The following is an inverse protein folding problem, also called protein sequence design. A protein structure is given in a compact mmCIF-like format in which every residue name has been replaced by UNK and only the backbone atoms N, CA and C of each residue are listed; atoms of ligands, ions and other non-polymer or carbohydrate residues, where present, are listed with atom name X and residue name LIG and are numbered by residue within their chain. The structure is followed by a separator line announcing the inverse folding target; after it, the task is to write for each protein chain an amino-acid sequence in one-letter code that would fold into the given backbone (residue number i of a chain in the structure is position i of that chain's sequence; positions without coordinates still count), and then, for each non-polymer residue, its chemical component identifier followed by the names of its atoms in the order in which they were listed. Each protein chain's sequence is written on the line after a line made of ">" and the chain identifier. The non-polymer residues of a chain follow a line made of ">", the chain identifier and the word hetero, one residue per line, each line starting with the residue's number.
data_IF_564515948331
#
_entry.id   IF_564515948331
#
_cell.length_a   1.000
_cell.length_b   1.000
_cell.length_c   1.000
_cell.angle_alpha   90.00
_cell.angle_beta   90.00
_cell.angle_gamma   90.00
#
_symmetry.space_group_name_H-M   'P 1'
#
loop_
_entity.id
_entity.type
_entity.pdbx_description
1 polymer ?
#
# COMPACT_ATOMS: atom_id res chain seq x y z
N UNK A 1 10.73 13.63 -15.02
CA UNK A 1 11.14 12.88 -13.49
C UNK A 1 11.70 11.41 -14.02
N UNK A 2 11.73 10.70 -12.88
CA UNK A 2 12.01 9.31 -13.04
C UNK A 2 11.15 8.08 -12.61
N UNK A 3 10.94 7.07 -13.05
CA UNK A 3 9.98 6.08 -13.37
C UNK A 3 10.45 5.62 -11.61
N UNK A 4 9.13 5.51 -10.98
CA UNK A 4 9.23 5.45 -9.42
C UNK A 4 9.64 3.93 -9.30
N UNK A 5 10.00 3.15 -9.79
CA UNK A 5 9.96 1.84 -9.80
C UNK A 5 11.61 1.87 -9.81
N UNK A 6 12.17 2.25 -10.92
CA UNK A 6 13.51 2.56 -11.33
C UNK A 6 14.17 3.21 -10.47
N UNK A 7 13.42 4.26 -9.55
CA UNK A 7 13.99 5.39 -8.96
C UNK A 7 14.68 4.70 -7.61
N UNK A 8 13.83 3.72 -7.01
CA UNK A 8 13.87 2.82 -6.14
C UNK A 8 15.29 1.78 -6.17
N UNK A 9 15.03 1.10 -6.84
CA UNK A 9 15.95 0.58 -7.84
C UNK A 9 17.24 1.32 -7.44
N UNK A 10 17.67 2.14 -7.87
CA UNK A 10 18.94 2.90 -8.62
C UNK A 10 19.16 3.37 -6.68
N UNK A 11 18.49 3.90 -6.15
CA UNK A 11 18.75 3.72 -4.12
C UNK A 11 19.40 2.34 -3.62
N UNK A 12 18.54 1.25 -4.56
CA UNK A 12 19.64 0.05 -3.89
C UNK A 12 20.95 -0.49 -3.78
N UNK A 13 21.72 0.20 -3.32
CA UNK A 13 23.01 -0.30 -3.65
C UNK A 13 23.94 -1.35 -2.96
N UNK A 14 24.33 -2.06 -3.95
CA UNK A 14 25.13 -2.99 -4.40
C UNK A 14 25.58 -4.01 -2.92
N UNK A 15 24.96 -4.21 -1.87
CA UNK A 15 24.71 -4.56 -0.65
C UNK A 15 23.64 -6.01 -0.57
N UNK A 16 23.82 -7.22 -0.33
CA UNK A 16 23.35 -8.34 -0.06
C UNK A 16 21.55 -8.18 -0.01
N UNK A 17 21.33 -7.60 1.13
CA UNK A 17 20.33 -6.96 1.57
C UNK A 17 19.55 -6.11 0.20
N UNK A 18 20.28 -5.58 -0.06
CA UNK A 18 19.57 -3.84 -0.98
C UNK A 18 19.66 -5.12 -2.50
N UNK A 19 20.14 -6.25 -2.12
CA UNK A 19 19.87 -7.12 -3.69
C UNK A 19 18.37 -7.92 -3.33
N UNK A 20 18.02 -8.60 -2.17
CA UNK A 20 16.81 -9.03 -1.76
C UNK A 20 15.40 -7.56 -1.88
N UNK A 21 16.11 -6.59 -1.74
CA UNK A 21 15.14 -5.82 -1.39
C UNK A 21 14.91 -5.19 -3.21
N UNK A 22 16.00 -4.50 -4.30
CA UNK A 22 15.59 -5.16 -5.72
C UNK A 22 14.67 -6.25 -6.28
N UNK A 23 15.50 -7.04 -5.90
CA UNK A 23 14.32 -8.12 -6.48
C UNK A 23 12.74 -8.53 -6.24
N UNK A 24 12.80 -7.84 -5.05
CA UNK A 24 11.43 -8.00 -4.53
C UNK A 24 10.65 -6.58 -5.27
N UNK A 25 11.20 -5.74 -5.49
CA UNK A 25 10.39 -4.53 -6.24
C UNK A 25 10.52 -4.78 -7.62
N UNK A 26 11.45 -5.69 -8.22
CA UNK A 26 11.66 -6.06 -9.81
C UNK A 26 10.45 -6.85 -10.19
N UNK A 27 9.89 -7.74 -8.81
CA UNK A 27 8.86 -9.07 -9.11
C UNK A 27 7.51 -8.44 -8.72
N UNK A 28 7.32 -7.73 -7.60
CA UNK A 28 5.66 -6.67 -7.78
C UNK A 28 5.77 -5.80 -9.28
N UNK A 29 6.81 -5.05 -9.42
CA UNK A 29 6.66 -4.63 -10.81
C UNK A 29 6.08 -5.28 -12.21
N UNK A 30 6.59 -6.57 -12.16
CA UNK A 30 6.50 -7.58 -13.44
C UNK A 30 4.93 -8.24 -12.81
N UNK A 31 4.60 -8.99 -12.03
CA UNK A 31 3.39 -9.00 -11.41
C UNK A 31 2.07 -8.23 -11.56
N UNK A 32 2.01 -6.97 -11.24
CA UNK A 32 1.44 -5.83 -11.57
C UNK A 32 1.20 -5.00 -13.07
N UNK A 33 2.33 -5.73 -13.89
CA UNK A 33 2.00 -5.30 -15.40
C UNK A 33 2.57 -3.70 -15.15
N UNK A 34 3.63 -3.58 -14.22
CA UNK A 34 3.76 -1.92 -14.75
C UNK A 34 4.24 -1.27 -15.55
N UNK A 35 3.74 -0.04 -15.98
CA UNK A 35 3.69 0.78 -17.01
C UNK A 35 3.03 0.70 -18.47
N UNK A 36 1.66 -0.62 -17.74
CA UNK A 36 0.94 -0.51 -18.66
C UNK A 36 -0.04 0.62 -18.04
N UNK A 37 -0.48 1.67 -19.38
CA UNK A 37 -1.98 2.39 -18.84
C UNK A 37 -3.32 1.70 -18.68
N UNK A 38 -3.85 1.97 -17.75
CA UNK A 38 -5.26 1.80 -17.41
C UNK A 38 -6.25 2.54 -17.20
N UNK A 39 -7.44 3.15 -18.23
CA UNK A 39 -7.98 4.52 -18.16
C UNK A 39 -8.78 4.72 -16.62
N UNK A 40 -8.80 5.87 -16.33
CA UNK A 40 -9.41 5.82 -14.83
C UNK A 40 -8.61 5.08 -13.52
N UNK A 41 -7.05 4.60 -13.83
CA UNK A 41 -6.67 3.92 -12.82
C UNK A 41 -5.52 5.02 -12.53
N UNK A 42 -4.90 4.96 -11.09
CA UNK A 42 -3.83 5.05 -10.48
C UNK A 42 -3.05 3.91 -10.22
N UNK A 43 -1.71 3.51 -10.38
CA UNK A 43 -0.65 2.48 -9.88
C UNK A 43 -0.05 3.42 -9.18
N UNK A 44 0.57 3.18 -7.49
CA UNK A 44 1.65 3.64 -6.79
C UNK A 44 2.14 2.40 -6.14
N UNK A 45 4.28 2.35 -5.82
CA UNK A 45 4.64 1.20 -6.10
C UNK A 45 5.21 2.17 -4.45
N UNK A 46 5.02 1.07 -3.45
CA UNK A 46 5.98 0.97 -1.86
C UNK A 46 6.83 -0.13 -1.93
N UNK A 47 8.03 0.55 -1.44
CA UNK A 47 9.28 -0.45 -0.81
C UNK A 47 9.42 -0.19 0.91
N UNK A 48 9.72 -1.62 1.60
CA UNK A 48 9.48 -1.18 2.83
C UNK A 48 11.17 -2.53 2.88
N UNK A 49 11.96 -1.79 3.94
CA UNK A 49 12.91 -3.18 4.65
C UNK A 49 12.61 -3.21 5.96
N UNK A 50 11.80 -3.97 6.98
CA UNK A 50 11.69 -3.68 7.83
C UNK A 50 12.28 -5.29 8.67
N UNK A 51 12.95 -4.98 9.61
CA UNK A 51 13.84 -5.98 10.40
C UNK A 51 14.07 -6.98 9.73
N UNK A 52 14.29 -6.69 8.55
CA UNK A 52 15.34 -7.39 7.67
C UNK A 52 14.12 -8.33 6.67
N UNK A 53 13.01 -7.95 6.67
CA UNK A 53 12.09 -8.65 5.80
C UNK A 53 11.77 -7.42 4.48
N UNK A 54 12.02 -8.04 3.60
CA UNK A 54 11.74 -6.85 2.56
C UNK A 54 10.46 -7.68 1.87
N UNK A 55 9.78 -5.85 1.22
CA UNK A 55 8.63 -5.92 0.76
C UNK A 55 8.43 -5.11 -0.49
N UNK A 56 8.01 -5.01 -0.90
CA UNK A 56 7.09 -4.08 -1.82
C UNK A 56 5.61 -4.59 -2.54
N UNK A 57 4.79 -3.59 -2.76
CA UNK A 57 3.95 -3.50 -3.19
C UNK A 57 3.51 -2.72 -4.03
N UNK A 58 2.29 -2.51 -5.13
CA UNK A 58 1.59 -2.12 -5.86
C UNK A 58 0.00 -2.07 -5.47
N UNK A 59 -0.74 -0.60 -5.57
CA UNK A 59 -1.83 -0.38 -5.51
C UNK A 59 -2.79 0.01 -6.85
N UNK A 60 -3.19 -0.84 -7.11
CA UNK A 60 -4.29 0.13 -8.40
C UNK A 60 -5.54 0.67 -7.86
N UNK A 61 -5.62 2.17 -8.06
CA UNK A 61 -7.02 2.52 -7.12
C UNK A 61 -7.69 2.85 -8.89
N UNK A 62 -8.82 3.36 -8.16
CA UNK A 62 -9.86 4.58 -8.86
C UNK A 62 -9.86 5.75 -8.09
N UNK A 63 -10.47 6.64 -8.45
CA UNK A 63 -11.06 7.73 -7.74
C UNK A 63 -12.89 8.22 -8.20
N UNK A 64 -13.59 8.22 -7.09
CA UNK A 64 -14.92 8.72 -7.19
C UNK A 64 -15.27 10.12 -7.43
N UNK A 65 -16.25 10.64 -7.59
CA UNK A 65 -16.50 11.95 -7.28
C UNK A 65 -17.01 12.59 -6.50
N UNK A 66 -17.00 11.73 -5.56
CA UNK A 66 -17.32 11.61 -4.17
C UNK A 66 -15.75 12.08 -3.42
N UNK A 67 -14.53 11.76 -3.77
CA UNK A 67 -13.23 11.95 -3.24
C UNK A 67 -13.10 10.30 -2.80
N UNK A 68 -14.17 9.43 -2.62
CA UNK A 68 -13.46 8.19 -2.25
C UNK A 68 -12.98 7.42 -3.37
N UNK A 69 -11.67 7.12 -2.53
CA UNK A 69 -10.64 5.78 -3.27
C UNK A 69 -11.23 4.98 -3.43
N UNK A 70 -10.96 4.10 -4.23
CA UNK A 70 -11.24 2.44 -4.35
C UNK A 70 -9.98 1.52 -4.76
N UNK A 71 -9.60 1.02 -3.85
CA UNK A 71 -8.47 -0.12 -4.68
C UNK A 71 -9.14 -1.20 -5.32
N UNK A 72 -8.55 -1.80 -6.25
CA UNK A 72 -9.24 -2.71 -7.28
C UNK A 72 -8.34 -3.93 -6.66
N UNK A 73 -6.97 -3.74 -6.65
CA UNK A 73 -5.93 -4.77 -6.94
C UNK A 73 -4.93 -4.25 -6.11
N UNK A 74 -4.35 -5.42 -5.36
CA UNK A 74 -2.74 -4.89 -4.51
C UNK A 74 -2.16 -6.43 -5.02
N UNK A 75 -0.87 -5.61 -5.56
CA UNK A 75 0.12 -7.06 -5.66
C UNK A 75 1.20 -6.72 -4.38
N UNK A 76 1.79 -7.16 -3.71
CA UNK A 76 2.76 -7.91 -2.45
C UNK A 76 3.74 -9.07 -3.34
N UNK A 77 5.20 -8.65 -2.99
CA UNK A 77 6.17 -9.55 -2.74
C UNK A 77 7.21 -9.02 -1.57
N UNK A 78 6.85 -10.58 -0.96
CA UNK A 78 7.23 -10.75 0.14
C UNK A 78 8.87 -11.85 0.45
N UNK A 79 9.92 -11.19 0.68
CA UNK A 79 11.14 -11.86 1.00
C UNK A 79 11.00 -11.99 2.80
N UNK A 80 11.18 -12.90 3.57
CA UNK A 80 10.93 -12.95 5.18
C UNK A 80 12.34 -14.49 5.12
N UNK A 81 13.25 -14.44 4.53
CA UNK A 81 14.28 -15.69 4.46
C UNK A 81 13.64 -17.10 4.47
N UNK A 82 13.96 -17.84 5.40
CA UNK A 82 13.38 -19.47 4.90
C UNK A 82 12.12 -19.44 5.43
N UNK A 83 11.14 -19.53 4.39
CA UNK A 83 9.82 -19.76 4.99
C UNK A 83 9.63 -20.96 5.94
N UNK A 84 9.43 -21.08 7.14
CA UNK A 84 9.31 -22.59 7.53
C UNK A 84 7.79 -22.82 7.41
N UNK A 85 6.66 -22.34 7.07
CA UNK A 85 5.42 -22.34 6.99
C UNK A 85 4.95 -21.14 5.68
N UNK A 86 4.82 -21.20 4.48
CA UNK A 86 4.72 -20.35 3.60
C UNK A 86 2.87 -19.60 3.59
N UNK A 87 2.56 -20.77 3.55
CA UNK A 87 0.37 -20.65 3.65
C UNK A 87 0.96 -19.91 5.07
N UNK A 88 1.27 -20.00 6.07
CA UNK A 88 1.42 -18.56 7.05
C UNK A 88 1.78 -17.25 6.75
N UNK A 89 3.02 -17.33 6.15
CA UNK A 89 2.71 -15.84 5.60
C UNK A 89 2.33 -15.82 4.38
N UNK A 90 1.62 -16.28 4.17
CA UNK A 90 0.84 -15.53 2.73
C UNK A 90 -0.03 -14.93 3.52
N UNK A 91 -1.10 -15.96 4.35
CA UNK A 91 -2.18 -15.10 5.26
C UNK A 91 -2.15 -13.73 5.94
N UNK A 92 -0.25 -14.24 6.82
CA UNK A 92 -0.44 -12.83 7.45
C UNK A 92 -0.44 -11.37 6.49
N UNK A 93 0.59 -11.62 5.75
CA UNK A 93 0.58 -10.59 4.16
C UNK A 93 -0.90 -10.14 3.92
N UNK A 94 -1.84 -10.98 3.37
CA UNK A 94 -3.08 -10.75 2.98
C UNK A 94 -3.56 -10.11 4.43
N UNK A 95 -3.74 -10.34 5.55
CA UNK A 95 -4.19 -9.75 6.75
C UNK A 95 -3.45 -8.36 6.97
N UNK A 96 -2.21 -8.25 6.35
CA UNK A 96 -1.36 -7.11 6.81
C UNK A 96 -1.81 -6.15 5.89
N UNK A 97 -2.07 -6.55 4.76
CA UNK A 97 -2.72 -5.29 3.71
C UNK A 97 -4.39 -4.93 4.04
N UNK A 98 -5.18 -6.00 4.74
CA UNK A 98 -6.22 -6.10 4.94
C UNK A 98 -6.28 -4.44 5.79
N UNK A 99 -5.65 -4.81 6.96
CA UNK A 99 -5.33 -3.90 8.07
C UNK A 99 -4.91 -2.54 7.64
N UNK A 100 -3.77 -2.36 6.83
CA UNK A 100 -3.24 -1.09 5.95
C UNK A 100 -3.97 -0.42 5.42
N UNK A 101 -5.31 -1.38 4.35
CA UNK A 101 -6.81 -0.88 3.46
C UNK A 101 -7.04 0.22 4.57
N UNK A 102 -7.78 -0.40 5.71
CA UNK A 102 -8.45 0.46 6.82
C UNK A 102 -7.80 1.43 7.26
N UNK A 103 -6.76 1.71 7.49
CA UNK A 103 -5.43 2.72 8.25
C UNK A 103 -5.34 3.45 7.38
N UNK A 104 -5.19 3.13 5.95
CA UNK A 104 -5.56 3.96 5.00
C UNK A 104 -6.57 4.78 4.67
N UNK A 105 -7.88 3.77 4.51
CA UNK A 105 -9.00 4.62 4.05
C UNK A 105 -10.09 4.82 5.31
N UNK A 106 -10.12 4.38 6.15
CA UNK A 106 -11.39 4.33 6.31
C UNK A 106 -11.36 4.50 8.66
N UNK A 107 -10.48 4.04 8.95
CA UNK A 107 -10.09 4.06 10.08
C UNK A 107 -9.59 5.14 10.96
N UNK A 108 -10.32 6.26 12.03
CA UNK A 108 -9.87 6.98 12.29
C UNK A 108 -10.52 7.05 13.90
N UNK A 109 -10.18 7.94 14.33
CA UNK A 109 -10.44 7.89 15.86
C UNK A 109 -9.92 9.49 15.80
N UNK A 110 -10.95 10.22 16.15
CA UNK A 110 -10.51 11.81 16.62
C UNK A 110 -11.05 12.22 18.50
N UNK A 111 -9.90 12.98 19.00
CA UNK A 111 -9.79 13.23 20.55
C UNK A 111 -10.42 14.64 20.40
N UNK A 112 -11.15 15.29 21.28
CA UNK A 112 -11.69 16.36 21.62
C UNK A 112 -12.13 16.58 22.81
N UNK A 113 -11.49 17.73 23.63
CA UNK A 113 -11.75 17.94 24.74
C UNK A 113 -10.71 16.75 25.64
N UNK A 114 -9.68 16.26 25.46
CA UNK A 114 -9.18 14.98 25.84
C UNK A 114 -9.87 13.78 25.71
N UNK A 115 -10.99 13.77 25.12
CA UNK A 115 -11.88 12.39 25.10
C UNK A 115 -11.80 11.60 23.76
N UNK A 116 -12.06 10.26 23.71
CA UNK A 116 -11.87 9.90 22.60
C UNK A 116 -13.25 9.95 21.74
N UNK A 117 -14.15 10.26 20.63
CA UNK A 117 -14.98 10.59 20.15
C UNK A 117 -15.77 9.35 19.51
N UNK A 118 -14.86 8.26 19.25
CA UNK A 118 -15.15 7.04 18.41
C UNK A 118 -16.06 6.17 19.62
N UNK A 119 -17.07 5.61 19.98
CA UNK A 119 -17.29 4.89 21.34
C UNK A 119 -17.77 3.57 20.87
N UNK A 120 -18.08 3.06 19.67
CA UNK A 120 -18.62 1.36 19.22
C UNK A 120 -18.13 1.25 17.46
N UNK A 121 -18.18 0.04 17.60
CA UNK A 121 -18.07 -0.17 15.37
C UNK A 121 -19.23 0.55 14.85
N UNK A 122 -19.97 1.48 15.44
CA UNK A 122 -21.20 2.07 14.66
C UNK A 122 -20.40 3.46 13.87
N UNK A 123 -19.90 3.83 15.05
CA UNK A 123 -19.07 5.20 14.54
C UNK A 123 -17.21 5.01 14.21
N UNK A 124 -17.03 3.79 14.36
CA UNK A 124 -15.46 2.95 13.91
C UNK A 124 -15.62 2.21 12.96
N UNK A 125 -15.18 2.75 11.63
CA UNK A 125 -15.65 2.25 10.54
C UNK A 125 -14.36 1.08 10.18
N UNK A 126 -14.48 -0.16 10.02
CA UNK A 126 -13.66 -1.13 9.90
C UNK A 126 -13.81 -1.55 8.32
N UNK A 127 -12.91 -1.93 7.40
CA UNK A 127 -12.82 -2.49 6.25
C UNK A 127 -14.30 -3.39 6.08
N UNK A 128 -14.75 -3.64 5.04
CA UNK A 128 -15.88 -4.62 4.79
C UNK A 128 -14.94 -5.82 4.08
N UNK A 129 -15.62 -6.74 3.28
CA UNK A 129 -15.56 -8.02 2.74
C UNK A 129 -15.89 -7.25 0.78
N UNK A 130 -16.83 -6.68 0.85
CA UNK A 130 -16.73 -5.58 -0.53
C UNK A 130 -15.82 -4.60 -0.83
N UNK A 131 -15.25 -3.89 0.31
CA UNK A 131 -14.01 -2.67 0.57
C UNK A 131 -12.40 -3.58 -0.07
N UNK A 132 -12.37 -4.80 0.32
CA UNK A 132 -11.29 -5.58 0.25
C UNK A 132 -10.87 -5.73 -1.39
N UNK A 133 -9.49 -5.57 -2.11
CA UNK A 133 -9.21 -5.31 -3.55
C UNK A 133 -8.71 -6.97 -3.59
N UNK A 134 -8.81 -7.44 -5.31
CA UNK A 134 -7.88 -8.67 -5.22
C UNK A 134 -6.33 -8.03 -4.50
N UNK A 135 -5.99 -9.40 -3.90
CA UNK A 135 -4.51 -9.47 -3.55
C UNK A 135 -4.32 -10.40 -4.12
N UNK A 136 -2.92 -10.30 -4.67
CA UNK A 136 -2.07 -10.99 -5.16
C UNK A 136 -0.34 -10.78 -4.60
N UNK A 137 -0.35 -12.34 -3.68
CA UNK A 137 0.77 -12.13 -3.10
C UNK A 137 2.09 -13.93 -3.68
N UNK A 138 3.52 -13.18 -3.58
CA UNK A 138 3.66 -13.27 -4.00
C UNK A 138 5.18 -13.65 -2.89
N UNK A 139 5.78 -14.98 -2.47
CA UNK A 139 6.39 -15.21 -1.54
C UNK A 139 8.12 -15.59 -2.37
N UNK A 140 8.85 -15.04 -2.36
CA UNK A 140 10.16 -15.26 -2.27
C UNK A 140 10.92 -15.64 -1.22
N UNK A 141 11.80 -17.10 -0.76
CA UNK A 141 12.10 -17.97 -0.41
C UNK A 141 13.62 -17.80 -0.66
N UNK A 142 14.67 -17.39 0.68
CA UNK A 142 15.98 -17.12 0.26
C UNK A 142 16.45 -18.10 1.06
N UNK A 143 17.67 -18.15 1.31
CA UNK A 143 18.17 -19.28 2.13
C UNK A 143 18.91 -18.04 3.62
N UNK A 144 17.90 -17.21 3.94
CA UNK A 144 18.46 -16.06 4.87
C UNK A 144 17.89 -17.12 6.05
N UNK A 145 17.94 -16.12 7.20
CA UNK A 145 17.33 -16.32 8.67
C UNK A 145 15.85 -15.82 8.14
N UNK A 146 15.47 -16.86 8.96
CA UNK A 146 14.05 -16.13 9.19
C UNK A 146 13.36 -15.19 9.78
N UNK A 147 12.68 -13.44 9.28
CA UNK A 147 12.87 -12.70 9.91
C UNK A 147 10.79 -12.77 9.97
N UNK A 148 10.49 -11.65 10.39
CA UNK A 148 8.80 -11.06 10.80
C UNK A 148 8.27 -11.35 9.61
N UNK A 149 6.78 -11.95 9.61
CA UNK A 149 6.17 -11.21 8.49
C UNK A 149 4.49 -11.21 9.04
N UNK A 150 4.75 -10.91 10.26
CA UNK A 150 2.93 -10.85 11.07
C UNK A 150 2.22 -9.55 10.37
N UNK A 151 3.07 -8.51 10.46
CA UNK A 151 2.35 -7.23 10.27
C UNK A 151 3.52 -6.32 9.08
N UNK A 152 4.48 -6.97 8.25
CA UNK A 152 5.07 -5.93 7.24
C UNK A 152 4.53 -5.55 6.32
N UNK A 153 3.11 -6.11 6.17
CA UNK A 153 2.87 -5.01 4.74
C UNK A 153 1.41 -4.32 5.19
N UNK A 154 1.73 -4.15 6.56
CA UNK A 154 0.51 -2.82 7.04
C UNK A 154 0.88 -1.28 6.43
N UNK A 155 2.25 -0.43 7.04
CA UNK A 155 2.78 -0.06 6.75
C UNK A 155 2.89 0.44 5.41
N UNK A 156 3.13 -0.61 4.26
CA UNK A 156 3.48 -0.45 2.95
C UNK A 156 1.99 -0.42 2.15
N UNK A 157 1.11 -0.44 2.75
CA UNK A 157 -0.25 0.08 1.88
C UNK A 157 -0.56 1.28 1.38
N UNK A 158 -0.59 2.27 2.66
CA UNK A 158 -0.86 3.80 2.95
C UNK A 158 -0.03 4.44 1.53
N UNK A 159 1.17 4.04 2.17
CA UNK A 159 2.29 4.54 0.86
C UNK A 159 2.27 4.32 -0.32
N UNK A 160 1.92 2.95 -1.07
CA UNK A 160 1.39 2.71 -2.35
C UNK A 160 0.22 3.19 -2.29
N UNK A 161 -0.96 3.29 -1.85
CA UNK A 161 -2.16 3.84 -2.24
C UNK A 161 -1.81 5.53 -2.36
N UNK A 162 -1.36 6.36 -1.18
CA UNK A 162 -0.94 7.78 -1.69
C UNK A 162 -0.04 7.91 -2.71
N UNK A 163 0.54 7.37 -3.59
CA UNK A 163 1.76 7.50 -4.38
C UNK A 163 0.45 7.08 -5.68
N UNK A 164 -0.13 5.98 -5.54
CA UNK A 164 -1.24 5.83 -6.68
C UNK A 164 -2.33 6.90 -6.84
N UNK A 165 -2.58 7.55 -5.78
CA UNK A 165 -3.48 9.05 -6.16
C UNK A 165 -2.78 9.86 -6.70
N UNK A 166 -1.30 10.50 -5.95
CA UNK A 166 -0.61 11.58 -7.09
C UNK A 166 -0.32 10.45 -8.56
N UNK A 167 -0.42 9.41 -8.59
CA UNK A 167 0.33 8.98 -10.44
C UNK A 167 -1.07 9.94 -10.86
N UNK A 168 -2.34 8.96 -10.81
CA UNK A 168 -3.63 9.55 -10.73
C UNK A 168 -4.08 11.20 -11.18
N UNK A 169 -3.80 11.34 -9.99
CA UNK A 169 -4.69 13.35 -10.43
C UNK A 169 -3.62 14.18 -10.35
N UNK A 170 -1.63 14.02 -10.47
CA UNK A 170 -0.96 14.87 -10.01
C UNK A 170 -1.09 15.38 -8.05
N UNK A 171 -2.00 14.86 -7.32
CA UNK A 171 -1.74 16.06 -6.34
C UNK A 171 -1.36 14.71 -5.47
N UNK A 172 -0.53 15.62 -4.41
CA UNK A 172 0.28 14.92 -3.03
C UNK A 172 -0.91 14.79 -1.59
N UNK A 173 -1.52 13.43 -1.25
CA UNK A 173 -1.90 13.33 -0.12
C UNK A 173 -0.94 13.26 1.30
N UNK A 174 -0.52 13.97 2.21
CA UNK A 174 0.06 13.79 3.37
C UNK A 174 -0.55 13.91 4.51
N UNK A 175 -1.64 13.63 4.46
CA UNK A 175 -2.33 12.86 6.14
C UNK A 175 -3.27 11.92 5.43
N UNK A 176 -3.39 11.17 6.61
CA UNK A 176 -3.80 9.86 6.64
C UNK A 176 -4.95 9.90 7.87
N UNK A 177 -5.86 8.87 8.15
CA UNK A 177 -6.41 8.44 6.94
C UNK A 177 -6.85 9.09 5.54
N UNK A 178 -6.69 8.58 4.24
CA UNK A 178 -7.49 9.41 3.41
C UNK A 178 -8.75 9.31 2.83
N UNK A 179 -9.44 10.17 4.15
CA UNK A 179 -10.71 10.08 4.00
C UNK A 179 -11.55 10.68 3.05
N UNK A 180 -12.47 11.06 2.33
CA UNK A 180 -12.76 11.94 0.87
C UNK A 180 -13.03 13.32 1.04
N UNK A 181 -13.14 13.66 2.44
CA UNK A 181 -13.10 14.75 2.50
C UNK A 181 -11.84 15.52 2.57
N UNK A 182 -11.17 14.70 3.06
CA UNK A 182 -9.51 15.01 3.02
C UNK A 182 -8.97 15.50 1.34
N UNK A 183 -9.44 14.28 0.78
CA UNK A 183 -9.00 13.95 -0.38
C UNK A 183 -9.46 15.10 -1.34
N UNK A 184 -11.39 15.77 -1.32
CA UNK A 184 -11.88 16.60 -1.79
C UNK A 184 -11.25 18.32 -1.57
N UNK A 185 -10.59 18.13 -0.23
CA UNK A 185 -10.04 19.18 0.11
C UNK A 185 -8.91 19.76 -0.84
N UNK A 186 -7.57 18.94 -0.74
CA UNK A 186 -6.23 18.75 -1.47
C UNK A 186 -6.58 18.59 -3.21
N UNK A 187 -7.76 18.25 -3.51
CA UNK A 187 -7.97 18.44 -5.05
C UNK A 187 -8.39 19.77 -5.41
N UNK A 188 -9.47 20.19 -4.47
CA UNK A 188 -9.60 22.02 -4.39
C UNK A 188 -8.32 22.82 -4.43
N UNK A 189 -7.47 22.36 -3.68
CA UNK A 189 -6.68 23.08 -2.71
C UNK A 189 -5.81 23.64 -4.23
N UNK A 190 -5.11 21.84 -4.89
CA UNK A 190 -4.58 22.22 -6.23
C UNK A 190 -5.26 22.56 -7.49
N UNK A 191 -6.75 22.93 -7.38
CA UNK A 191 -7.33 23.41 -8.64
C UNK A 191 -7.63 22.49 -9.59
N UNK A 192 -7.81 20.65 -9.10
CA UNK A 192 -7.92 19.89 -10.00
C UNK A 192 -9.53 19.20 -9.81
N UNK A 193 -10.15 18.82 -10.78
CA UNK A 193 -11.11 18.86 -11.09
C UNK A 193 -11.29 17.07 -11.11
N UNK A 194 -12.36 16.42 -9.75
CA UNK A 194 -12.84 14.98 -10.02
C UNK A 194 -12.86 14.52 -11.57
N UNK A 195 -12.99 13.58 -12.17
CA UNK A 195 -12.98 13.66 -13.87
C UNK A 195 -14.16 12.71 -13.86
#
# INVERSE_FOLDING_TARGET
>A
GVDPVEFRIRQLAGTPLAQRGRRVIEEVARMADWGRKREGRGLGVAYLDYSGTQLAGIAEISLNKDGRIRVHDFWCVIDAGVAIQPDNIIAQTESSIVYGIGLALTEHIDVSGGLVQQSNFFDYHVPRMRDIPNIHIKLVQTPNHPTGAGQMATPLVPSAIANAFHQLTGVRLRQQPLLPGRVQQAMSDAGVKFA
#
